data_IF_104418331109
#
_entry.id   IF_104418331109
#
_cell.length_a   1.000
_cell.length_b   1.000
_cell.length_c   1.000
_cell.angle_alpha   90.00
_cell.angle_beta   90.00
_cell.angle_gamma   90.00
#
_symmetry.space_group_name_H-M   'P 1'
#
loop_
_entity.id
_entity.type
_entity.pdbx_description
1 polymer ?
2 non-polymer ?
3 non-polymer ?
4 non-polymer ?
5 water ?
#
# COMPACT_ATOMS: atom_id res chain seq x y z
N UNK A 24 16.58 -4.28 -5.88
CA UNK A 24 17.67 -3.33 -5.88
C UNK A 24 17.58 -2.37 -7.05
N UNK A 25 17.99 -1.12 -6.83
CA UNK A 25 17.96 -0.11 -7.86
C UNK A 25 16.55 0.43 -8.02
N UNK A 26 16.39 1.49 -8.83
CA UNK A 26 15.10 2.18 -8.91
C UNK A 26 13.98 1.26 -9.40
N UNK A 27 12.90 1.22 -8.63
CA UNK A 27 11.75 0.40 -8.94
C UNK A 27 10.55 1.22 -9.37
N UNK A 28 10.33 2.37 -8.72
CA UNK A 28 9.18 3.23 -9.00
C UNK A 28 9.66 4.58 -9.41
N UNK A 29 9.08 5.11 -10.48
CA UNK A 29 9.33 6.47 -10.88
C UNK A 29 8.07 7.31 -10.68
N UNK A 30 8.23 8.50 -10.12
CA UNK A 30 7.15 9.47 -9.95
C UNK A 30 7.46 10.72 -10.81
N UNK A 31 6.62 10.98 -11.82
CA UNK A 31 6.72 12.20 -12.63
C UNK A 31 5.60 13.20 -12.24
N UNK A 32 5.97 14.31 -11.59
CA UNK A 32 5.01 15.34 -11.21
C UNK A 32 5.21 16.60 -12.01
N UNK A 33 4.13 17.34 -12.26
CA UNK A 33 4.26 18.54 -13.06
C UNK A 33 4.66 19.79 -12.27
N UNK A 34 4.78 19.72 -10.96
CA UNK A 34 5.30 20.87 -10.25
C UNK A 34 6.05 20.45 -9.00
N UNK A 35 6.78 21.39 -8.43
CA UNK A 35 7.65 21.08 -7.29
C UNK A 35 6.87 20.68 -6.05
N UNK A 36 5.78 21.38 -5.79
CA UNK A 36 5.00 21.10 -4.60
C UNK A 36 4.47 19.66 -4.66
N UNK A 37 3.94 19.28 -5.83
CA UNK A 37 3.37 17.96 -6.00
C UNK A 37 4.42 16.85 -5.94
N UNK A 38 5.59 17.12 -6.49
CA UNK A 38 6.68 16.14 -6.47
C UNK A 38 7.15 15.82 -5.05
N UNK A 39 7.19 16.84 -4.19
CA UNK A 39 7.63 16.65 -2.81
C UNK A 39 6.55 16.00 -1.98
N UNK A 40 5.30 16.39 -2.22
CA UNK A 40 4.26 15.83 -1.40
C UNK A 40 4.10 14.34 -1.68
N UNK A 41 4.13 13.95 -2.96
CA UNK A 41 3.93 12.55 -3.33
C UNK A 41 5.11 11.72 -2.85
N UNK A 42 6.31 12.25 -3.08
CA UNK A 42 7.50 11.52 -2.64
C UNK A 42 7.49 11.21 -1.15
N UNK A 43 7.04 12.14 -0.30
CA UNK A 43 7.07 11.84 1.16
C UNK A 43 6.10 10.71 1.50
N UNK A 44 5.03 10.59 0.71
CA UNK A 44 4.14 9.45 0.93
C UNK A 44 4.78 8.13 0.69
N UNK A 45 5.70 8.05 -0.28
CA UNK A 45 6.45 6.81 -0.46
C UNK A 45 7.43 6.57 0.65
N UNK A 46 8.10 7.61 1.14
CA UNK A 46 8.99 7.49 2.28
C UNK A 46 8.24 6.94 3.51
N UNK A 47 7.00 7.42 3.67
CA UNK A 47 6.19 7.06 4.83
C UNK A 47 5.72 5.63 4.79
N UNK A 48 5.79 5.00 3.62
CA UNK A 48 5.49 3.57 3.45
C UNK A 48 6.74 2.65 3.41
N UNK A 49 7.88 3.27 3.71
CA UNK A 49 9.13 2.56 3.84
C UNK A 49 10.10 2.60 2.68
N UNK A 50 9.70 3.20 1.57
CA UNK A 50 10.56 3.26 0.39
C UNK A 50 11.70 4.28 0.53
N UNK A 51 12.91 3.87 0.21
CA UNK A 51 14.03 4.80 0.10
C UNK A 51 13.79 5.64 -1.15
N UNK A 52 13.64 6.95 -0.93
CA UNK A 52 13.08 7.84 -1.96
C UNK A 52 14.00 9.02 -2.22
N UNK A 53 14.30 9.27 -3.48
CA UNK A 53 15.12 10.40 -3.86
C UNK A 53 14.28 11.41 -4.62
N UNK A 54 14.56 12.69 -4.41
CA UNK A 54 13.77 13.77 -5.01
C UNK A 54 14.69 14.70 -5.77
N UNK A 55 14.34 15.00 -7.02
CA UNK A 55 15.01 16.05 -7.80
C UNK A 55 14.14 17.31 -7.85
N UNK A 56 14.77 18.46 -7.64
CA UNK A 56 14.06 19.74 -7.67
C UNK A 56 13.97 20.14 -9.12
N UNK A 57 14.63 19.35 -9.97
CA UNK A 57 14.44 19.43 -11.40
C UNK A 57 14.07 18.07 -11.99
N UNK A 58 14.78 17.69 -13.06
CA UNK A 58 14.53 16.45 -13.78
C UNK A 58 15.38 15.27 -13.32
N UNK A 59 15.30 14.17 -14.04
CA UNK A 59 15.84 12.89 -13.55
C UNK A 59 17.30 12.66 -13.93
N UNK A 60 17.75 13.30 -15.01
CA UNK A 60 19.09 13.07 -15.53
C UNK A 60 20.13 13.23 -14.43
N UNK A 61 20.13 14.39 -13.81
CA UNK A 61 20.98 14.66 -12.65
C UNK A 61 21.00 13.48 -11.69
N UNK A 62 19.81 13.06 -11.26
CA UNK A 62 19.66 12.00 -10.27
C UNK A 62 20.25 10.66 -10.73
N UNK A 63 19.95 10.27 -11.97
CA UNK A 63 20.25 8.93 -12.46
C UNK A 63 21.74 8.73 -12.79
N UNK A 64 22.46 9.82 -13.03
CA UNK A 64 23.90 9.74 -13.28
C UNK A 64 24.65 9.39 -11.99
N UNK A 65 24.16 9.92 -10.88
CA UNK A 65 24.74 9.67 -9.55
C UNK A 65 24.63 8.20 -9.17
N UNK A 66 25.71 7.61 -8.65
CA UNK A 66 25.54 6.23 -8.17
C UNK A 66 24.67 6.09 -6.92
N UNK A 67 24.11 7.19 -6.41
CA UNK A 67 23.22 7.13 -5.25
C UNK A 67 21.82 6.65 -5.63
N UNK A 68 21.53 6.60 -6.93
CA UNK A 68 20.26 6.04 -7.38
C UNK A 68 20.29 4.53 -7.35
N UNK A 69 21.49 3.96 -7.22
CA UNK A 69 21.60 2.54 -6.98
C UNK A 69 20.90 2.29 -5.65
N UNK A 70 21.08 3.24 -4.74
CA UNK A 70 20.52 3.14 -3.41
C UNK A 70 19.00 3.20 -3.50
N UNK A 71 18.49 4.19 -4.22
CA UNK A 71 17.07 4.53 -4.13
C UNK A 71 16.13 3.60 -4.88
N UNK A 72 14.99 3.30 -4.27
CA UNK A 72 13.98 2.49 -4.93
C UNK A 72 12.87 3.32 -5.53
N UNK A 73 12.73 4.56 -5.08
CA UNK A 73 11.75 5.49 -5.71
C UNK A 73 12.47 6.77 -6.09
N UNK A 74 12.26 7.22 -7.34
CA UNK A 74 12.83 8.48 -7.80
C UNK A 74 11.71 9.41 -8.23
N UNK A 75 11.63 10.58 -7.61
CA UNK A 75 10.61 11.59 -7.89
C UNK A 75 11.19 12.84 -8.54
N UNK A 76 10.53 13.31 -9.60
CA UNK A 76 11.04 14.42 -10.37
C UNK A 76 9.90 15.38 -10.68
N UNK A 77 10.25 16.64 -10.95
CA UNK A 77 9.26 17.60 -11.42
C UNK A 77 9.62 18.05 -12.83
N UNK A 78 8.61 18.14 -13.67
CA UNK A 78 8.85 18.59 -15.04
C UNK A 78 8.67 20.10 -15.17
N UNK A 79 8.31 20.77 -14.07
CA UNK A 79 7.91 22.20 -14.11
C UNK A 79 7.10 22.57 -15.33
N UNK A 80 6.10 21.76 -15.65
CA UNK A 80 5.41 21.88 -16.94
C UNK A 80 3.97 22.37 -16.89
N UNK A 81 3.44 22.65 -15.69
CA UNK A 81 2.02 23.00 -15.55
C UNK A 81 1.60 24.27 -16.34
N UNK A 82 2.45 25.31 -16.32
CA UNK A 82 2.09 26.52 -17.10
C UNK A 82 2.61 26.52 -18.53
N UNK A 83 3.17 25.42 -19.02
CA UNK A 83 3.73 25.38 -20.37
C UNK A 83 2.67 25.09 -21.42
N UNK A 84 3.00 25.34 -22.69
CA UNK A 84 2.13 24.99 -23.78
C UNK A 84 2.25 23.50 -24.08
N UNK A 85 1.20 22.94 -24.66
CA UNK A 85 1.06 21.48 -24.86
C UNK A 85 2.32 20.79 -25.38
N UNK A 86 2.81 21.20 -26.53
CA UNK A 86 3.90 20.48 -27.18
C UNK A 86 5.18 20.58 -26.36
N UNK A 87 5.36 21.66 -25.61
CA UNK A 87 6.55 21.83 -24.79
C UNK A 87 6.44 20.96 -23.55
N UNK A 88 5.24 20.93 -22.99
CA UNK A 88 4.95 20.12 -21.81
C UNK A 88 5.12 18.65 -22.15
N UNK A 89 4.54 18.24 -23.27
CA UNK A 89 4.66 16.86 -23.75
C UNK A 89 6.12 16.51 -23.91
N UNK A 90 6.89 17.43 -24.48
CA UNK A 90 8.30 17.19 -24.72
C UNK A 90 9.06 16.79 -23.46
N UNK A 91 8.96 17.63 -22.43
CA UNK A 91 9.69 17.37 -21.19
C UNK A 91 9.24 16.05 -20.56
N UNK A 92 7.93 15.78 -20.60
CA UNK A 92 7.36 14.57 -19.99
C UNK A 92 7.84 13.27 -20.68
N UNK A 93 7.89 13.24 -22.01
CA UNK A 93 8.33 12.03 -22.72
C UNK A 93 9.80 11.71 -22.45
N UNK A 94 10.57 12.78 -22.25
CA UNK A 94 12.00 12.65 -22.03
C UNK A 94 12.31 12.10 -20.65
N UNK A 95 11.50 12.47 -19.67
CA UNK A 95 11.74 11.99 -18.30
C UNK A 95 11.27 10.54 -18.21
N UNK A 96 10.12 10.24 -18.82
CA UNK A 96 9.61 8.88 -18.80
C UNK A 96 10.61 7.91 -19.48
N UNK A 97 11.19 8.34 -20.59
CA UNK A 97 12.24 7.52 -21.22
C UNK A 97 13.43 7.29 -20.30
N UNK A 98 13.93 8.34 -19.67
CA UNK A 98 15.06 8.19 -18.75
C UNK A 98 14.77 7.19 -17.61
N UNK A 99 13.57 7.28 -17.04
CA UNK A 99 13.20 6.40 -15.92
C UNK A 99 13.12 4.95 -16.38
N UNK A 100 12.54 4.71 -17.55
CA UNK A 100 12.43 3.34 -18.02
C UNK A 100 13.82 2.81 -18.35
N UNK A 101 14.59 3.59 -19.11
CA UNK A 101 15.95 3.23 -19.41
C UNK A 101 16.67 2.84 -18.13
N UNK A 102 16.34 3.50 -17.02
CA UNK A 102 17.03 3.28 -15.74
C UNK A 102 16.55 2.07 -14.95
N UNK A 103 15.62 1.30 -15.51
CA UNK A 103 15.18 0.08 -14.87
C UNK A 103 13.89 0.18 -14.06
N UNK A 104 13.29 1.37 -13.98
CA UNK A 104 12.03 1.55 -13.28
C UNK A 104 10.96 0.64 -13.85
N UNK A 105 10.20 0.02 -12.98
CA UNK A 105 9.17 -0.95 -13.38
C UNK A 105 7.74 -0.54 -13.01
N UNK A 106 7.60 0.49 -12.19
CA UNK A 106 6.29 1.09 -11.96
C UNK A 106 6.38 2.60 -12.17
N UNK A 107 5.40 3.16 -12.85
CA UNK A 107 5.35 4.59 -13.10
C UNK A 107 4.08 5.24 -12.53
N UNK A 108 4.24 6.34 -11.78
CA UNK A 108 3.10 7.11 -11.27
C UNK A 108 3.24 8.53 -11.80
N UNK A 109 2.21 8.99 -12.51
CA UNK A 109 2.21 10.37 -12.97
C UNK A 109 1.34 11.23 -12.05
N UNK A 110 1.97 12.21 -11.40
CA UNK A 110 1.35 13.06 -10.40
C UNK A 110 0.93 14.38 -11.03
N UNK A 111 -0.39 14.61 -11.01
CA UNK A 111 -1.02 15.78 -11.58
C UNK A 111 -1.81 16.57 -10.52
N UNK A 112 -2.24 17.78 -10.92
CA UNK A 112 -3.17 18.57 -10.11
C UNK A 112 -4.47 17.80 -9.96
N UNK A 113 -4.99 17.79 -8.73
CA UNK A 113 -6.32 17.24 -8.49
C UNK A 113 -7.37 17.99 -9.27
N UNK A 114 -7.13 19.28 -9.54
CA UNK A 114 -8.09 20.06 -10.27
C UNK A 114 -7.76 20.26 -11.75
N UNK A 115 -6.94 19.37 -12.32
CA UNK A 115 -6.76 19.25 -13.78
C UNK A 115 -5.98 20.38 -14.47
N UNK A 116 -5.38 21.30 -13.72
CA UNK A 116 -4.68 22.40 -14.34
C UNK A 116 -3.42 21.86 -14.99
N UNK A 117 -3.19 22.26 -16.24
CA UNK A 117 -2.05 21.82 -17.00
C UNK A 117 -2.41 21.40 -18.40
N UNK A 118 -1.39 20.98 -19.16
CA UNK A 118 -1.58 20.36 -20.48
C UNK A 118 -1.95 18.90 -20.28
N UNK A 119 -3.15 18.70 -19.76
CA UNK A 119 -3.54 17.45 -19.14
C UNK A 119 -3.44 16.27 -20.08
N UNK A 120 -4.14 16.37 -21.23
CA UNK A 120 -4.15 15.28 -22.19
C UNK A 120 -2.81 15.12 -22.83
N UNK A 121 -2.14 16.23 -23.12
CA UNK A 121 -0.89 16.17 -23.87
C UNK A 121 0.14 15.36 -23.10
N UNK A 122 0.22 15.62 -21.80
CA UNK A 122 1.25 14.99 -20.93
C UNK A 122 0.90 13.53 -20.72
N UNK A 123 -0.38 13.22 -20.59
CA UNK A 123 -0.79 11.83 -20.39
C UNK A 123 -0.49 10.94 -21.59
N UNK A 124 -0.88 11.36 -22.78
CA UNK A 124 -0.50 10.60 -23.96
C UNK A 124 1.00 10.41 -24.13
N UNK A 125 1.77 11.46 -23.91
CA UNK A 125 3.21 11.39 -24.08
C UNK A 125 3.81 10.41 -23.07
N UNK A 126 3.28 10.42 -21.85
CA UNK A 126 3.83 9.57 -20.81
C UNK A 126 3.51 8.10 -21.11
N UNK A 127 2.27 7.84 -21.49
CA UNK A 127 1.83 6.46 -21.67
C UNK A 127 2.52 5.79 -22.85
N UNK A 128 2.70 6.56 -23.91
CA UNK A 128 3.35 6.04 -25.10
C UNK A 128 4.82 5.74 -24.80
N UNK A 129 5.44 6.61 -24.01
CA UNK A 129 6.85 6.47 -23.69
C UNK A 129 7.06 5.28 -22.76
N UNK A 130 6.03 4.95 -21.98
CA UNK A 130 6.12 3.87 -20.99
C UNK A 130 6.01 2.52 -21.69
N UNK A 131 5.04 2.37 -22.58
CA UNK A 131 4.96 1.13 -23.35
C UNK A 131 3.78 1.09 -24.29
N UNK A 132 3.83 0.19 -25.27
CA UNK A 132 2.76 0.10 -26.25
C UNK A 132 1.49 -0.43 -25.59
N UNK A 133 1.66 -1.40 -24.70
CA UNK A 133 0.53 -1.96 -23.96
C UNK A 133 0.19 -1.16 -22.70
N UNK A 134 0.73 0.04 -22.56
CA UNK A 134 0.50 0.80 -21.32
C UNK A 134 -0.95 1.26 -21.22
N UNK A 135 -1.47 1.27 -20.02
CA UNK A 135 -2.82 1.81 -19.78
C UNK A 135 -2.67 2.99 -18.85
N UNK A 136 -3.21 4.14 -19.23
CA UNK A 136 -3.19 5.30 -18.33
C UNK A 136 -4.48 5.20 -17.56
N UNK A 137 -4.36 5.05 -16.23
CA UNK A 137 -5.50 4.88 -15.36
C UNK A 137 -5.65 6.16 -14.58
N UNK A 138 -6.63 6.95 -14.99
CA UNK A 138 -6.68 8.35 -14.60
C UNK A 138 -7.72 8.57 -13.52
N UNK A 139 -7.26 9.05 -12.38
CA UNK A 139 -8.16 9.39 -11.29
C UNK A 139 -7.53 10.44 -10.35
N UNK A 140 -7.82 11.71 -10.59
CA UNK A 140 -7.12 12.74 -9.82
C UNK A 140 -7.78 13.06 -8.47
N UNK A 141 -8.71 12.23 -8.05
CA UNK A 141 -9.39 12.45 -6.76
C UNK A 141 -8.44 12.63 -5.61
N UNK A 142 -8.85 13.46 -4.65
CA UNK A 142 -8.09 13.66 -3.42
C UNK A 142 -9.13 13.90 -2.36
N UNK A 143 -9.74 12.83 -1.88
CA UNK A 143 -10.94 13.00 -1.07
C UNK A 143 -10.75 13.81 0.19
N UNK A 144 -9.58 13.74 0.84
CA UNK A 144 -9.43 14.42 2.11
C UNK A 144 -9.33 15.92 1.89
N UNK A 145 -9.06 16.34 0.65
CA UNK A 145 -9.16 17.76 0.31
C UNK A 145 -10.37 18.15 -0.53
N UNK A 146 -11.31 17.23 -0.70
CA UNK A 146 -12.59 17.56 -1.31
C UNK A 146 -12.67 17.34 -2.80
N UNK A 147 -11.67 16.70 -3.39
CA UNK A 147 -11.76 16.44 -4.82
C UNK A 147 -12.19 15.00 -5.04
N UNK A 148 -13.19 14.82 -5.88
CA UNK A 148 -13.72 13.50 -6.17
C UNK A 148 -13.94 13.43 -7.67
N UNK A 149 -14.07 12.20 -8.18
CA UNK A 149 -14.37 11.97 -9.59
C UNK A 149 -15.71 11.25 -9.63
N UNK A 150 -16.68 11.91 -10.24
CA UNK A 150 -18.09 11.48 -10.27
C UNK A 150 -18.61 11.36 -11.70
N UNK A 151 -18.90 10.12 -12.12
CA UNK A 151 -19.24 9.83 -13.51
C UNK A 151 -18.22 10.53 -14.44
N UNK A 152 -16.97 10.46 -14.02
CA UNK A 152 -15.83 10.97 -14.77
C UNK A 152 -15.56 12.45 -14.61
N UNK A 153 -16.39 13.14 -13.83
CA UNK A 153 -16.26 14.58 -13.64
C UNK A 153 -15.47 14.92 -12.40
N UNK A 154 -14.49 15.80 -12.52
CA UNK A 154 -13.71 16.21 -11.34
C UNK A 154 -14.57 17.21 -10.56
N UNK A 155 -14.97 16.79 -9.37
CA UNK A 155 -15.76 17.61 -8.45
C UNK A 155 -14.86 18.19 -7.35
N UNK A 156 -15.08 19.47 -7.05
CA UNK A 156 -14.47 20.11 -5.89
C UNK A 156 -15.64 20.41 -4.92
N UNK A 157 -15.65 19.77 -3.74
CA UNK A 157 -16.86 19.75 -2.94
C UNK A 157 -18.06 19.26 -3.76
N UNK A 158 -19.18 19.98 -3.72
CA UNK A 158 -20.41 19.53 -4.39
C UNK A 158 -20.59 20.10 -5.81
N UNK A 159 -19.53 20.71 -6.38
CA UNK A 159 -19.63 21.30 -7.75
C UNK A 159 -18.54 20.77 -8.69
N UNK A 160 -18.84 20.63 -9.99
CA UNK A 160 -17.80 20.37 -11.00
C UNK A 160 -16.73 21.45 -10.97
N UNK A 161 -15.48 21.11 -11.27
CA UNK A 161 -14.38 22.04 -11.07
C UNK A 161 -14.60 23.31 -11.94
N UNK A 162 -15.18 23.15 -13.13
CA UNK A 162 -15.46 24.30 -14.00
C UNK A 162 -16.47 25.31 -13.43
N UNK A 163 -17.11 24.98 -12.29
CA UNK A 163 -17.95 25.97 -11.58
C UNK A 163 -17.20 26.70 -10.45
N UNK A 164 -15.90 26.45 -10.33
CA UNK A 164 -15.12 27.00 -9.23
C UNK A 164 -14.04 27.94 -9.75
N UNK A 165 -13.30 28.52 -8.82
CA UNK A 165 -12.26 29.50 -9.10
C UNK A 165 -11.27 29.11 -10.21
N UNK A 166 -11.09 27.81 -10.41
CA UNK A 166 -10.04 27.34 -11.32
C UNK A 166 -10.40 27.56 -12.79
N UNK A 167 -11.66 27.86 -13.07
CA UNK A 167 -12.02 28.23 -14.43
C UNK A 167 -11.41 29.60 -14.74
N UNK A 168 -10.91 30.27 -13.71
CA UNK A 168 -10.26 31.58 -13.89
C UNK A 168 -8.94 31.66 -13.14
N UNK A 169 -8.23 30.53 -13.06
CA UNK A 169 -6.87 30.53 -12.56
C UNK A 169 -6.07 31.49 -13.45
N UNK A 170 -5.28 32.39 -12.84
CA UNK A 170 -4.59 33.40 -13.64
C UNK A 170 -3.65 32.80 -14.68
N UNK A 171 -3.03 31.66 -14.35
CA UNK A 171 -1.99 31.10 -15.20
C UNK A 171 -2.47 29.98 -16.13
N UNK A 172 -3.35 29.10 -15.63
CA UNK A 172 -3.85 27.96 -16.41
C UNK A 172 -5.29 27.57 -16.04
N UNK A 173 -6.25 28.35 -16.54
CA UNK A 173 -7.67 28.05 -16.34
C UNK A 173 -8.07 26.63 -16.75
N UNK A 174 -9.13 26.14 -16.12
CA UNK A 174 -9.69 24.81 -16.44
C UNK A 174 -11.02 24.99 -17.17
N UNK A 175 -11.15 24.36 -18.33
CA UNK A 175 -12.31 24.59 -19.19
C UNK A 175 -13.11 23.34 -19.55
N UNK A 176 -12.81 22.21 -18.91
CA UNK A 176 -13.60 21.01 -19.12
C UNK A 176 -13.40 20.10 -17.91
N UNK A 177 -14.51 19.78 -17.24
CA UNK A 177 -14.51 19.08 -15.94
C UNK A 177 -14.69 17.58 -16.16
N UNK A 178 -15.24 17.20 -17.32
CA UNK A 178 -15.56 15.81 -17.58
C UNK A 178 -14.34 15.16 -18.18
N UNK A 179 -13.62 14.39 -17.36
CA UNK A 179 -12.27 14.01 -17.75
C UNK A 179 -12.30 13.14 -19.02
N UNK A 180 -13.30 12.27 -19.16
CA UNK A 180 -13.39 11.44 -20.38
C UNK A 180 -13.52 12.28 -21.66
N UNK A 181 -14.22 13.40 -21.59
CA UNK A 181 -14.30 14.32 -22.70
C UNK A 181 -12.95 15.01 -22.92
N UNK A 182 -12.33 15.48 -21.83
CA UNK A 182 -11.02 16.14 -21.88
C UNK A 182 -10.00 15.24 -22.57
N UNK A 183 -10.03 13.95 -22.23
CA UNK A 183 -9.04 13.00 -22.75
C UNK A 183 -9.49 12.24 -23.99
N UNK A 184 -10.81 12.19 -24.24
CA UNK A 184 -11.35 11.40 -25.33
C UNK A 184 -11.21 9.91 -25.00
N UNK A 185 -11.64 9.51 -23.81
CA UNK A 185 -11.47 8.14 -23.35
C UNK A 185 -12.69 7.56 -22.63
N UNK A 186 -12.54 6.32 -22.19
CA UNK A 186 -13.60 5.58 -21.52
C UNK A 186 -13.65 5.94 -20.05
N UNK A 187 -14.73 5.50 -19.39
CA UNK A 187 -14.91 5.78 -17.97
C UNK A 187 -15.45 4.53 -17.31
N UNK A 188 -15.17 4.38 -16.03
CA UNK A 188 -15.66 3.28 -15.24
C UNK A 188 -15.94 3.78 -13.83
N UNK A 189 -16.77 3.05 -13.10
CA UNK A 189 -16.87 3.25 -11.65
C UNK A 189 -16.95 1.90 -10.95
N UNK A 190 -16.21 1.69 -9.86
CA UNK A 190 -16.37 0.44 -9.10
C UNK A 190 -17.83 0.25 -8.71
N UNK A 191 -18.28 -1.00 -8.77
CA UNK A 191 -19.64 -1.35 -8.42
C UNK A 191 -19.70 -1.68 -6.91
N UNK A 192 -20.91 -1.72 -6.36
CA UNK A 192 -21.13 -1.74 -4.91
C UNK A 192 -20.12 -2.56 -4.08
N UNK A 193 -20.04 -3.86 -4.34
CA UNK A 193 -19.15 -4.73 -3.56
C UNK A 193 -17.97 -5.24 -4.35
N UNK A 194 -17.60 -4.53 -5.40
CA UNK A 194 -16.62 -5.02 -6.36
C UNK A 194 -15.24 -5.21 -5.75
N UNK A 195 -14.57 -6.28 -6.15
CA UNK A 195 -13.24 -6.58 -5.66
C UNK A 195 -12.21 -5.90 -6.54
N UNK A 196 -11.00 -5.72 -5.99
CA UNK A 196 -9.90 -5.21 -6.83
C UNK A 196 -9.70 -6.03 -8.11
N UNK A 197 -9.81 -7.35 -8.02
CA UNK A 197 -9.55 -8.19 -9.18
C UNK A 197 -10.62 -7.99 -10.26
N UNK A 198 -11.87 -7.81 -9.83
CA UNK A 198 -12.97 -7.60 -10.76
C UNK A 198 -12.77 -6.24 -11.43
N UNK A 199 -12.45 -5.24 -10.62
CA UNK A 199 -12.21 -3.89 -11.14
C UNK A 199 -11.03 -3.87 -12.13
N UNK A 200 -10.00 -4.66 -11.84
CA UNK A 200 -8.82 -4.71 -12.69
C UNK A 200 -9.16 -5.23 -14.08
N UNK A 201 -9.99 -6.27 -14.14
CA UNK A 201 -10.44 -6.81 -15.42
C UNK A 201 -11.07 -5.71 -16.27
N UNK A 202 -11.96 -4.93 -15.67
CA UNK A 202 -12.67 -3.90 -16.42
C UNK A 202 -11.75 -2.75 -16.89
N UNK A 203 -10.71 -2.44 -16.12
CA UNK A 203 -9.79 -1.39 -16.54
C UNK A 203 -9.00 -1.88 -17.76
N UNK A 204 -8.61 -3.14 -17.76
CA UNK A 204 -7.86 -3.70 -18.88
C UNK A 204 -8.72 -3.67 -20.14
N UNK A 205 -9.99 -4.00 -20.00
CA UNK A 205 -10.92 -3.98 -21.12
C UNK A 205 -11.08 -2.59 -21.72
N UNK A 206 -10.87 -1.56 -20.89
CA UNK A 206 -11.08 -0.17 -21.29
C UNK A 206 -9.79 0.51 -21.75
N UNK A 207 -8.78 -0.30 -22.05
CA UNK A 207 -7.49 0.20 -22.49
C UNK A 207 -7.68 1.06 -23.73
N UNK A 208 -6.76 2.01 -24.00
CA UNK A 208 -5.50 2.30 -23.33
C UNK A 208 -5.55 3.47 -22.34
N UNK A 209 -6.68 4.16 -22.26
CA UNK A 209 -6.80 5.28 -21.35
C UNK A 209 -8.19 5.19 -20.75
N UNK A 210 -8.29 5.27 -19.44
CA UNK A 210 -9.59 5.18 -18.78
C UNK A 210 -9.61 6.00 -17.51
N UNK A 211 -10.73 6.68 -17.30
CA UNK A 211 -11.00 7.44 -16.08
C UNK A 211 -11.82 6.58 -15.12
N UNK A 212 -11.37 6.53 -13.87
CA UNK A 212 -12.07 5.78 -12.82
C UNK A 212 -12.57 6.70 -11.70
N UNK A 213 -13.83 6.52 -11.35
CA UNK A 213 -14.45 7.32 -10.34
C UNK A 213 -13.83 7.02 -9.00
N UNK A 214 -13.92 7.99 -8.11
CA UNK A 214 -13.63 7.76 -6.70
C UNK A 214 -14.27 8.86 -5.89
N UNK A 215 -15.08 8.47 -4.90
CA UNK A 215 -15.67 9.43 -3.98
C UNK A 215 -14.90 9.57 -2.65
N UNK A 216 -14.18 8.51 -2.28
CA UNK A 216 -13.51 8.47 -0.98
C UNK A 216 -12.22 7.66 -1.03
N UNK A 217 -11.53 7.62 0.09
CA UNK A 217 -10.24 6.93 0.18
C UNK A 217 -10.42 5.44 -0.07
N UNK A 218 -11.53 4.88 0.39
CA UNK A 218 -11.82 3.48 0.14
C UNK A 218 -11.86 3.20 -1.37
N UNK A 219 -12.46 4.12 -2.11
CA UNK A 219 -12.57 3.98 -3.56
C UNK A 219 -11.19 4.08 -4.17
N UNK A 220 -10.40 5.02 -3.66
CA UNK A 220 -9.04 5.21 -4.14
C UNK A 220 -8.19 3.97 -3.83
N UNK A 221 -8.37 3.39 -2.65
CA UNK A 221 -7.59 2.20 -2.29
C UNK A 221 -7.94 1.00 -3.17
N UNK A 222 -9.24 0.82 -3.44
CA UNK A 222 -9.70 -0.24 -4.33
C UNK A 222 -9.06 -0.07 -5.69
N UNK A 223 -9.01 1.17 -6.17
CA UNK A 223 -8.43 1.44 -7.49
C UNK A 223 -6.94 1.15 -7.46
N UNK A 224 -6.26 1.56 -6.39
CA UNK A 224 -4.82 1.30 -6.25
C UNK A 224 -4.54 -0.21 -6.26
N UNK A 225 -5.36 -0.99 -5.55
CA UNK A 225 -5.22 -2.44 -5.55
C UNK A 225 -5.42 -3.04 -6.95
N UNK A 226 -6.45 -2.58 -7.67
CA UNK A 226 -6.67 -3.01 -9.03
C UNK A 226 -5.46 -2.68 -9.91
N UNK A 227 -4.96 -1.48 -9.76
CA UNK A 227 -3.76 -1.07 -10.46
C UNK A 227 -2.60 -2.03 -10.11
N UNK A 228 -2.46 -2.39 -8.83
CA UNK A 228 -1.43 -3.33 -8.45
C UNK A 228 -1.55 -4.65 -9.20
N UNK A 229 -2.76 -5.19 -9.24
CA UNK A 229 -3.04 -6.42 -9.95
C UNK A 229 -2.60 -6.33 -11.42
N UNK A 230 -2.82 -5.17 -12.04
CA UNK A 230 -2.46 -4.99 -13.45
C UNK A 230 -0.95 -4.89 -13.68
N UNK A 231 -0.18 -4.64 -12.62
CA UNK A 231 1.27 -4.71 -12.73
C UNK A 231 1.93 -3.60 -13.55
N UNK A 232 3.00 -3.95 -14.24
CA UNK A 232 3.87 -2.95 -14.87
C UNK A 232 3.16 -2.07 -15.91
N UNK A 233 2.22 -2.66 -16.64
CA UNK A 233 1.55 -1.93 -17.73
C UNK A 233 0.65 -0.80 -17.24
N UNK A 234 0.23 -0.86 -15.98
CA UNK A 234 -0.73 0.10 -15.46
C UNK A 234 -0.06 1.36 -14.96
N UNK A 235 -0.34 2.48 -15.64
CA UNK A 235 0.24 3.75 -15.31
C UNK A 235 -0.78 4.65 -14.60
N UNK A 236 -0.78 4.63 -13.27
CA UNK A 236 -1.69 5.55 -12.60
C UNK A 236 -1.34 7.01 -12.86
N UNK A 237 -2.40 7.80 -13.05
CA UNK A 237 -2.31 9.24 -13.21
C UNK A 237 -3.21 9.83 -12.18
N UNK A 238 -2.63 10.47 -11.18
CA UNK A 238 -3.43 10.92 -10.06
C UNK A 238 -2.81 12.09 -9.34
N UNK A 239 -3.50 12.58 -8.34
CA UNK A 239 -2.96 13.63 -7.52
C UNK A 239 -2.38 13.03 -6.28
N UNK A 240 -2.38 13.80 -5.21
CA UNK A 240 -1.93 13.25 -3.95
C UNK A 240 -2.81 12.16 -3.37
N UNK A 241 -4.03 12.02 -3.87
CA UNK A 241 -4.93 11.05 -3.32
C UNK A 241 -4.48 9.63 -3.56
N UNK A 242 -3.83 9.41 -4.70
CA UNK A 242 -3.41 8.07 -5.10
C UNK A 242 -2.03 7.68 -4.54
N UNK A 243 -1.29 8.66 -4.05
CA UNK A 243 0.11 8.43 -3.66
C UNK A 243 0.34 7.37 -2.60
N UNK A 244 -0.20 7.55 -1.40
CA UNK A 244 0.03 6.57 -0.35
C UNK A 244 -0.59 5.20 -0.69
N UNK A 245 -1.81 5.17 -1.24
CA UNK A 245 -2.37 3.88 -1.65
C UNK A 245 -1.45 3.12 -2.61
N UNK A 246 -0.81 3.81 -3.55
CA UNK A 246 0.06 3.14 -4.50
C UNK A 246 1.35 2.72 -3.80
N UNK A 247 1.91 3.61 -2.99
CA UNK A 247 3.09 3.22 -2.17
C UNK A 247 2.84 1.93 -1.41
N UNK A 248 1.68 1.82 -0.76
CA UNK A 248 1.33 0.64 -0.03
C UNK A 248 1.05 -0.61 -0.91
N UNK A 249 0.35 -0.43 -2.02
CA UNK A 249 0.03 -1.59 -2.82
C UNK A 249 1.29 -2.17 -3.46
N UNK A 250 2.14 -1.29 -3.95
CA UNK A 250 3.38 -1.73 -4.57
C UNK A 250 4.34 -2.33 -3.53
N UNK A 251 4.31 -1.84 -2.30
CA UNK A 251 5.06 -2.48 -1.22
C UNK A 251 4.49 -3.88 -0.90
N UNK A 252 3.16 -4.01 -0.88
CA UNK A 252 2.54 -5.28 -0.58
C UNK A 252 2.93 -6.35 -1.58
N UNK A 253 3.23 -5.92 -2.80
CA UNK A 253 3.66 -6.85 -3.83
C UNK A 253 5.01 -7.43 -3.52
N UNK A 254 5.73 -6.79 -2.60
CA UNK A 254 7.03 -7.30 -2.15
C UNK A 254 6.96 -8.16 -0.86
N UNK A 255 5.78 -8.31 -0.26
CA UNK A 255 5.65 -9.15 0.94
C UNK A 255 5.66 -10.61 0.55
N UNK A 256 6.28 -11.45 1.37
CA UNK A 256 6.45 -12.87 1.04
C UNK A 256 5.99 -13.73 2.22
N UNK A 257 5.02 -14.61 1.97
CA UNK A 257 4.52 -15.52 2.98
C UNK A 257 3.38 -14.84 3.72
N UNK A 258 2.66 -15.61 4.56
CA UNK A 258 1.55 -15.08 5.34
C UNK A 258 2.03 -14.27 6.50
N UNK A 259 1.21 -13.34 6.96
CA UNK A 259 1.36 -12.75 8.25
C UNK A 259 0.80 -13.70 9.28
N UNK A 260 1.57 -14.01 10.31
CA UNK A 260 1.14 -14.87 11.38
C UNK A 260 0.64 -14.02 12.56
N UNK A 261 -0.60 -14.24 13.00
CA UNK A 261 -1.16 -13.52 14.12
C UNK A 261 -1.39 -14.45 15.32
N UNK A 262 -0.82 -14.08 16.49
CA UNK A 262 -0.87 -14.92 17.65
C UNK A 262 -1.66 -14.16 18.71
N UNK A 263 -2.76 -14.77 19.12
CA UNK A 263 -3.68 -14.14 20.07
C UNK A 263 -3.78 -15.00 21.31
N UNK A 264 -3.16 -14.53 22.38
CA UNK A 264 -3.16 -15.25 23.65
C UNK A 264 -4.07 -14.63 24.70
N UNK A 265 -4.56 -13.42 24.42
CA UNK A 265 -5.34 -12.70 25.42
C UNK A 265 -6.72 -13.33 25.55
N UNK A 266 -7.26 -13.28 26.77
CA UNK A 266 -8.66 -13.58 27.00
C UNK A 266 -9.49 -12.31 27.20
N UNK A 267 -8.88 -11.14 27.04
CA UNK A 267 -9.62 -9.87 27.03
C UNK A 267 -10.62 -9.92 25.90
N UNK A 268 -11.84 -9.46 26.15
CA UNK A 268 -12.92 -9.56 25.17
C UNK A 268 -12.56 -8.79 23.90
N UNK A 269 -11.84 -7.69 24.05
CA UNK A 269 -11.43 -6.91 22.90
C UNK A 269 -10.64 -7.80 21.94
N UNK A 270 -9.69 -8.56 22.47
CA UNK A 270 -8.86 -9.43 21.65
C UNK A 270 -9.70 -10.54 21.01
N UNK A 271 -10.66 -11.08 21.74
CA UNK A 271 -11.43 -12.17 21.17
C UNK A 271 -12.29 -11.65 20.02
N UNK A 272 -12.84 -10.45 20.19
CA UNK A 272 -13.62 -9.78 19.12
C UNK A 272 -12.71 -9.49 17.91
N UNK A 273 -11.52 -9.00 18.18
CA UNK A 273 -10.53 -8.76 17.13
C UNK A 273 -10.14 -10.03 16.40
N UNK A 274 -9.98 -11.13 17.14
CA UNK A 274 -9.65 -12.42 16.51
C UNK A 274 -10.84 -12.87 15.63
N UNK A 275 -12.02 -12.78 16.17
CA UNK A 275 -13.22 -13.16 15.43
C UNK A 275 -13.29 -12.39 14.11
N UNK A 276 -13.01 -11.08 14.16
CA UNK A 276 -13.05 -10.26 12.95
C UNK A 276 -12.01 -10.69 11.90
N UNK A 277 -10.79 -10.99 12.35
CA UNK A 277 -9.73 -11.43 11.46
C UNK A 277 -10.11 -12.79 10.85
N UNK A 278 -10.70 -13.67 11.65
CA UNK A 278 -11.18 -14.93 11.11
C UNK A 278 -12.28 -14.68 10.04
N UNK A 279 -13.24 -13.80 10.37
CA UNK A 279 -14.32 -13.38 9.45
C UNK A 279 -13.74 -12.94 8.12
N UNK A 280 -12.62 -12.23 8.18
CA UNK A 280 -11.95 -11.66 7.01
C UNK A 280 -11.13 -12.67 6.21
N UNK A 281 -11.10 -13.92 6.67
CA UNK A 281 -10.49 -14.99 5.90
C UNK A 281 -9.19 -15.61 6.39
N UNK A 282 -8.69 -15.15 7.52
CA UNK A 282 -7.49 -15.76 8.11
C UNK A 282 -7.72 -17.21 8.49
N UNK A 283 -6.84 -18.08 8.03
CA UNK A 283 -6.90 -19.47 8.45
C UNK A 283 -6.50 -19.58 9.91
N UNK A 284 -7.36 -20.20 10.70
CA UNK A 284 -7.27 -20.08 12.14
C UNK A 284 -7.11 -21.43 12.85
N UNK A 285 -6.09 -21.53 13.69
CA UNK A 285 -5.95 -22.67 14.58
C UNK A 285 -6.51 -22.23 15.92
N UNK A 286 -7.61 -22.84 16.33
CA UNK A 286 -8.24 -22.55 17.62
C UNK A 286 -8.38 -23.81 18.44
N UNK A 287 -7.27 -24.31 18.98
CA UNK A 287 -7.30 -25.56 19.74
C UNK A 287 -7.86 -25.45 21.14
N UNK A 288 -8.36 -26.57 21.66
CA UNK A 288 -8.73 -26.67 23.05
C UNK A 288 -7.45 -26.79 23.87
N UNK A 289 -7.58 -26.74 25.19
CA UNK A 289 -6.43 -26.86 26.07
C UNK A 289 -5.72 -28.18 25.83
N UNK A 290 -6.50 -29.24 25.70
CA UNK A 290 -5.91 -30.56 25.44
C UNK A 290 -5.19 -30.59 24.10
N UNK A 291 -5.78 -30.01 23.07
CA UNK A 291 -5.15 -30.01 21.74
C UNK A 291 -3.87 -29.18 21.70
N UNK A 292 -3.90 -28.01 22.34
CA UNK A 292 -2.75 -27.13 22.37
C UNK A 292 -1.50 -27.86 22.95
N UNK A 293 -1.70 -28.76 23.94
CA UNK A 293 -0.57 -29.51 24.52
C UNK A 293 -0.20 -30.76 23.73
N UNK A 294 -0.90 -31.01 22.62
CA UNK A 294 -0.73 -32.23 21.83
C UNK A 294 -0.03 -31.91 20.52
N UNK A 295 1.23 -32.30 20.40
CA UNK A 295 2.00 -31.80 19.28
C UNK A 295 1.46 -32.37 17.97
N UNK A 296 0.79 -33.51 18.07
CA UNK A 296 0.16 -34.13 16.90
C UNK A 296 -0.89 -33.23 16.28
N UNK A 297 -1.63 -32.52 17.11
CA UNK A 297 -2.68 -31.62 16.63
C UNK A 297 -2.03 -30.43 15.89
N UNK A 298 -0.94 -29.90 16.44
CA UNK A 298 -0.20 -28.81 15.80
C UNK A 298 0.33 -29.27 14.44
N UNK A 299 1.01 -30.41 14.43
CA UNK A 299 1.54 -30.99 13.19
C UNK A 299 0.47 -31.11 12.10
N UNK A 300 -0.73 -31.55 12.46
CA UNK A 300 -1.80 -31.73 11.48
C UNK A 300 -2.29 -30.39 10.92
N UNK A 301 -2.28 -29.35 11.74
CA UNK A 301 -2.79 -28.08 11.26
C UNK A 301 -1.77 -27.44 10.35
N UNK A 302 -0.50 -27.52 10.73
CA UNK A 302 0.56 -26.89 9.94
C UNK A 302 0.67 -27.55 8.57
N UNK A 303 0.48 -28.87 8.54
CA UNK A 303 0.48 -29.61 7.29
C UNK A 303 -0.62 -29.08 6.39
N UNK A 304 -1.78 -28.82 6.99
CA UNK A 304 -2.97 -28.36 6.26
C UNK A 304 -2.78 -26.98 5.62
N UNK A 305 -2.04 -26.11 6.29
CA UNK A 305 -1.79 -24.79 5.72
C UNK A 305 -0.31 -24.63 5.44
N UNK A 316 -4.12 -12.65 3.51
CA UNK A 316 -2.98 -13.59 3.52
C UNK A 316 -2.42 -13.71 4.93
N UNK A 317 -3.17 -14.39 5.79
CA UNK A 317 -2.90 -14.40 7.22
C UNK A 317 -3.23 -15.74 7.83
N UNK A 318 -2.43 -16.15 8.80
CA UNK A 318 -2.71 -17.32 9.63
C UNK A 318 -2.89 -16.81 11.06
N UNK A 319 -3.84 -17.37 11.81
CA UNK A 319 -4.04 -16.98 13.20
C UNK A 319 -3.99 -18.17 14.15
N UNK A 320 -3.20 -18.04 15.22
CA UNK A 320 -3.25 -18.98 16.34
C UNK A 320 -3.99 -18.35 17.49
N UNK A 321 -5.10 -18.97 17.89
CA UNK A 321 -5.97 -18.45 18.91
C UNK A 321 -5.90 -19.27 20.22
N UNK A 322 -5.52 -18.62 21.32
CA UNK A 322 -5.39 -19.31 22.60
C UNK A 322 -6.73 -19.69 23.17
N UNK A 323 -6.84 -20.89 23.75
CA UNK A 323 -8.00 -21.11 24.62
C UNK A 323 -7.73 -20.55 26.02
N UNK A 324 -8.80 -20.32 26.78
CA UNK A 324 -8.68 -19.89 28.16
C UNK A 324 -8.10 -21.01 29.04
N UNK A 325 -7.37 -20.61 30.08
CA UNK A 325 -6.88 -21.54 31.08
C UNK A 325 -5.40 -21.88 30.99
N UNK A 326 -5.06 -23.06 31.48
CA UNK A 326 -3.68 -23.52 31.43
C UNK A 326 -3.66 -24.95 30.92
N UNK A 327 -2.55 -25.34 30.30
CA UNK A 327 -2.39 -26.70 29.87
C UNK A 327 -2.33 -27.63 31.08
N UNK A 328 -2.92 -28.81 30.94
CA UNK A 328 -2.99 -29.78 32.02
C UNK A 328 -1.59 -30.15 32.51
N UNK A 329 -1.39 -30.11 33.83
CA UNK A 329 -0.11 -30.43 34.41
C UNK A 329 0.99 -29.39 34.35
N UNK A 330 0.72 -28.25 33.75
CA UNK A 330 1.75 -27.23 33.55
C UNK A 330 1.43 -25.87 34.22
N UNK A 331 2.42 -24.99 34.11
CA UNK A 331 2.40 -23.54 34.32
C UNK A 331 1.09 -22.79 34.16
N UNK A 332 0.91 -21.73 34.96
CA UNK A 332 -0.13 -20.75 34.71
C UNK A 332 0.10 -20.02 33.38
N UNK A 333 1.34 -19.94 32.91
CA UNK A 333 1.63 -19.24 31.64
C UNK A 333 1.88 -20.23 30.49
N UNK A 334 1.47 -21.49 30.68
CA UNK A 334 1.80 -22.57 29.76
C UNK A 334 1.16 -22.39 28.39
N UNK A 335 -0.04 -21.82 28.35
CA UNK A 335 -0.74 -21.66 27.08
C UNK A 335 -0.03 -20.67 26.18
N UNK A 336 0.34 -19.51 26.72
CA UNK A 336 1.01 -18.48 25.94
C UNK A 336 2.44 -18.96 25.57
N UNK A 337 3.09 -19.61 26.52
CA UNK A 337 4.47 -20.10 26.29
C UNK A 337 4.45 -21.04 25.09
N UNK A 338 3.50 -21.96 25.14
CA UNK A 338 3.31 -22.95 24.08
C UNK A 338 2.96 -22.31 22.74
N UNK A 339 2.01 -21.38 22.71
CA UNK A 339 1.67 -20.70 21.46
C UNK A 339 2.90 -19.97 20.89
N UNK A 340 3.70 -19.40 21.79
CA UNK A 340 4.90 -18.70 21.39
C UNK A 340 5.89 -19.63 20.74
N UNK A 341 6.08 -20.79 21.35
CA UNK A 341 7.02 -21.76 20.80
C UNK A 341 6.56 -22.26 19.44
N UNK A 342 5.26 -22.57 19.31
CA UNK A 342 4.73 -23.05 18.01
C UNK A 342 4.80 -21.96 16.91
N UNK A 343 4.43 -20.74 17.24
CA UNK A 343 4.54 -19.63 16.29
C UNK A 343 5.97 -19.56 15.77
N UNK A 344 6.94 -19.69 16.67
CA UNK A 344 8.35 -19.59 16.26
C UNK A 344 8.72 -20.73 15.36
N UNK A 345 8.28 -21.93 15.70
CA UNK A 345 8.57 -23.08 14.84
C UNK A 345 8.05 -22.82 13.41
N UNK A 346 6.86 -22.26 13.31
CA UNK A 346 6.23 -22.01 12.01
C UNK A 346 6.95 -20.94 11.18
N UNK A 347 7.28 -19.83 11.82
CA UNK A 347 8.06 -18.78 11.19
C UNK A 347 9.39 -19.31 10.64
N UNK A 348 10.06 -20.16 11.38
CA UNK A 348 11.35 -20.62 10.89
C UNK A 348 11.20 -21.69 9.82
N UNK A 349 10.22 -22.55 9.97
CA UNK A 349 10.13 -23.67 9.05
C UNK A 349 9.53 -23.26 7.68
N UNK A 350 8.48 -22.44 7.72
CA UNK A 350 7.64 -22.14 6.57
C UNK A 350 7.87 -20.71 6.07
N UNK A 351 8.25 -19.82 6.97
CA UNK A 351 8.46 -18.43 6.61
C UNK A 351 7.20 -17.67 6.90
N UNK A 352 7.33 -16.35 7.02
CA UNK A 352 6.21 -15.46 7.27
C UNK A 352 6.64 -14.07 6.87
N UNK A 353 5.67 -13.28 6.43
CA UNK A 353 5.90 -11.90 6.14
C UNK A 353 6.10 -11.06 7.39
N UNK A 354 5.62 -11.56 8.52
CA UNK A 354 5.71 -10.91 9.81
C UNK A 354 4.83 -11.62 10.84
N UNK A 355 4.89 -11.13 12.06
CA UNK A 355 4.12 -11.64 13.18
C UNK A 355 3.43 -10.49 13.88
N UNK A 356 2.20 -10.74 14.30
CA UNK A 356 1.46 -9.82 15.13
C UNK A 356 1.12 -10.57 16.42
N UNK A 357 1.39 -9.97 17.57
CA UNK A 357 1.16 -10.68 18.83
C UNK A 357 0.39 -9.80 19.79
N UNK A 358 -0.66 -10.38 20.35
CA UNK A 358 -1.43 -9.72 21.40
C UNK A 358 -1.95 -10.78 22.39
N UNK A 359 -1.97 -10.48 23.70
CA UNK A 359 -1.39 -9.27 24.23
C UNK A 359 0.06 -9.48 24.67
N UNK A 360 0.42 -8.87 25.80
CA UNK A 360 1.80 -8.78 26.26
C UNK A 360 2.40 -10.14 26.59
N UNK A 361 1.59 -10.98 27.18
CA UNK A 361 1.98 -12.35 27.45
C UNK A 361 2.38 -13.05 26.17
N UNK A 362 1.51 -12.95 25.17
CA UNK A 362 1.78 -13.53 23.88
C UNK A 362 3.01 -12.95 23.20
N UNK A 363 3.17 -11.62 23.21
CA UNK A 363 4.32 -11.00 22.59
C UNK A 363 5.61 -11.47 23.26
N UNK A 364 5.62 -11.55 24.57
CA UNK A 364 6.82 -11.98 25.30
C UNK A 364 7.19 -13.40 24.94
N UNK A 365 6.18 -14.27 24.87
CA UNK A 365 6.39 -15.67 24.54
C UNK A 365 6.92 -15.86 23.13
N UNK A 366 6.40 -15.07 22.18
CA UNK A 366 6.86 -15.19 20.80
C UNK A 366 8.31 -14.71 20.65
N UNK A 367 8.63 -13.57 21.24
CA UNK A 367 9.98 -13.10 21.18
C UNK A 367 10.94 -14.02 21.90
N UNK A 368 10.47 -14.60 23.00
CA UNK A 368 11.38 -15.41 23.79
C UNK A 368 11.70 -16.66 23.00
N UNK A 369 10.68 -17.21 22.34
CA UNK A 369 10.84 -18.45 21.57
C UNK A 369 11.73 -18.27 20.36
N UNK A 370 11.70 -17.07 19.79
CA UNK A 370 12.59 -16.74 18.67
C UNK A 370 13.94 -16.17 19.12
N UNK A 371 14.13 -16.05 20.43
CA UNK A 371 15.40 -15.58 21.01
C UNK A 371 15.70 -14.16 20.56
N UNK A 372 14.64 -13.38 20.33
CA UNK A 372 14.78 -12.00 20.00
C UNK A 372 15.03 -11.18 21.25
N UNK A 373 15.98 -10.26 21.16
CA UNK A 373 16.32 -9.38 22.28
C UNK A 373 15.32 -8.23 22.40
N UNK A 374 14.79 -7.81 21.27
CA UNK A 374 13.99 -6.61 21.24
C UNK A 374 13.52 -6.35 19.84
N UNK A 375 13.02 -5.14 19.60
CA UNK A 375 12.36 -4.77 18.34
C UNK A 375 12.96 -3.47 17.87
N UNK A 376 13.49 -3.44 16.65
CA UNK A 376 13.94 -2.17 16.14
C UNK A 376 12.73 -1.47 15.53
N UNK A 377 12.37 -0.31 16.08
CA UNK A 377 11.12 0.29 15.70
C UNK A 377 11.18 0.96 14.34
N UNK A 378 10.06 0.88 13.66
CA UNK A 378 9.94 1.42 12.33
C UNK A 378 8.86 2.46 12.28
N UNK A 379 7.69 2.10 12.80
CA UNK A 379 6.54 2.98 12.83
C UNK A 379 5.41 2.35 13.64
N UNK A 380 4.17 2.64 13.29
CA UNK A 380 3.07 2.01 14.04
C UNK A 380 1.84 1.78 13.18
N UNK A 381 1.02 0.82 13.60
CA UNK A 381 -0.25 0.56 12.92
C UNK A 381 -1.20 1.68 13.32
N UNK A 382 -1.19 1.97 14.62
CA UNK A 382 -1.91 3.06 15.25
C UNK A 382 -1.24 3.27 16.63
N UNK A 383 -1.51 4.38 17.31
CA UNK A 383 -0.82 4.64 18.58
C UNK A 383 -1.01 3.53 19.62
N UNK A 384 0.10 2.94 20.09
CA UNK A 384 -0.01 1.81 21.01
C UNK A 384 0.07 0.45 20.33
N UNK A 385 0.12 0.47 19.01
CA UNK A 385 0.28 -0.75 18.23
C UNK A 385 1.53 -0.57 17.33
N UNK A 386 2.70 -0.75 17.93
CA UNK A 386 3.93 -0.43 17.17
C UNK A 386 4.32 -1.50 16.18
N UNK A 387 5.08 -1.08 15.16
CA UNK A 387 5.58 -1.96 14.10
C UNK A 387 7.09 -1.76 14.02
N UNK A 388 7.81 -2.90 14.04
CA UNK A 388 9.25 -2.87 13.99
C UNK A 388 9.74 -4.17 13.38
N UNK A 389 11.04 -4.41 13.51
CA UNK A 389 11.62 -5.67 13.12
C UNK A 389 12.36 -6.33 14.30
N UNK A 390 12.35 -7.65 14.36
CA UNK A 390 13.05 -8.34 15.43
C UNK A 390 14.54 -8.06 15.39
N UNK A 391 15.11 -7.87 16.58
CA UNK A 391 16.55 -7.83 16.68
C UNK A 391 17.03 -9.02 17.47
N UNK A 392 18.14 -9.60 17.00
CA UNK A 392 18.71 -10.76 17.63
C UNK A 392 17.97 -12.04 17.28
N UNK A 393 18.61 -13.16 17.58
CA UNK A 393 17.94 -14.44 17.50
C UNK A 393 17.76 -14.95 16.08
N UNK A 394 16.97 -15.99 15.95
CA UNK A 394 16.89 -16.78 14.74
C UNK A 394 16.10 -16.13 13.59
N UNK A 395 15.31 -15.11 13.91
CA UNK A 395 14.46 -14.44 12.91
C UNK A 395 14.72 -12.95 12.90
N UNK A 396 15.95 -12.56 13.15
CA UNK A 396 16.30 -11.14 13.09
C UNK A 396 15.84 -10.57 11.78
N UNK A 397 15.21 -9.39 11.84
CA UNK A 397 14.69 -8.73 10.68
C UNK A 397 13.22 -8.95 10.41
N UNK A 398 12.61 -9.93 11.04
CA UNK A 398 11.20 -10.21 10.79
C UNK A 398 10.35 -9.06 11.28
N UNK A 399 9.47 -8.55 10.42
CA UNK A 399 8.53 -7.54 10.92
C UNK A 399 7.61 -8.07 12.01
N UNK A 400 7.38 -7.24 13.02
CA UNK A 400 6.58 -7.61 14.18
C UNK A 400 5.72 -6.42 14.61
N UNK A 401 4.53 -6.73 15.10
CA UNK A 401 3.62 -5.79 15.70
C UNK A 401 3.20 -6.37 17.02
N UNK A 402 3.22 -5.55 18.06
CA UNK A 402 2.77 -6.01 19.35
C UNK A 402 1.63 -5.11 19.83
N UNK A 403 0.79 -5.66 20.70
CA UNK A 403 -0.37 -4.92 21.16
C UNK A 403 -0.85 -5.48 22.48
N UNK A 404 -1.29 -4.61 23.37
CA UNK A 404 -1.89 -5.09 24.59
C UNK A 404 -3.25 -5.72 24.26
N UNK A 405 -3.63 -6.72 25.05
CA UNK A 405 -4.77 -7.56 24.75
C UNK A 405 -6.06 -6.78 24.72
N UNK A 406 -6.21 -5.80 25.59
CA UNK A 406 -7.46 -5.06 25.70
C UNK A 406 -7.56 -3.88 24.75
N UNK A 407 -6.52 -3.65 23.96
CA UNK A 407 -6.38 -2.38 23.23
C UNK A 407 -6.86 -2.47 21.79
N UNK A 408 -7.50 -1.40 21.30
CA UNK A 408 -7.84 -1.22 19.88
C UNK A 408 -9.28 -1.55 19.52
N UNK A 409 -9.71 -1.06 18.35
CA UNK A 409 -11.01 -1.41 17.78
C UNK A 409 -11.00 -2.80 17.18
N UNK A 410 -12.19 -3.25 16.81
CA UNK A 410 -12.42 -4.60 16.31
C UNK A 410 -11.52 -5.02 15.14
N UNK A 411 -11.26 -4.09 14.21
CA UNK A 411 -10.49 -4.40 13.00
C UNK A 411 -8.97 -4.27 13.17
N UNK A 412 -8.50 -4.13 14.41
CA UNK A 412 -7.10 -3.77 14.62
C UNK A 412 -6.11 -4.86 14.19
N UNK A 413 -6.47 -6.14 14.29
CA UNK A 413 -5.51 -7.18 13.89
C UNK A 413 -5.48 -7.27 12.35
N UNK A 414 -6.62 -7.05 11.71
CA UNK A 414 -6.70 -6.98 10.27
C UNK A 414 -5.78 -5.85 9.78
N UNK A 415 -5.95 -4.71 10.39
CA UNK A 415 -5.13 -3.54 10.07
C UNK A 415 -3.63 -3.80 10.29
N UNK A 416 -3.30 -4.48 11.39
CA UNK A 416 -1.90 -4.84 11.72
C UNK A 416 -1.27 -5.71 10.68
N UNK A 417 -1.97 -6.76 10.26
CA UNK A 417 -1.47 -7.62 9.21
C UNK A 417 -1.27 -6.85 7.92
N UNK A 418 -2.25 -6.02 7.58
CA UNK A 418 -2.15 -5.25 6.37
C UNK A 418 -0.96 -4.28 6.46
N UNK A 419 -0.72 -3.70 7.64
CA UNK A 419 0.37 -2.74 7.84
C UNK A 419 1.70 -3.37 7.55
N UNK A 420 1.84 -4.64 7.91
CA UNK A 420 3.12 -5.34 7.68
C UNK A 420 3.28 -5.52 6.18
N UNK A 421 2.23 -5.99 5.53
CA UNK A 421 2.32 -6.30 4.11
C UNK A 421 2.61 -5.05 3.31
N UNK A 422 1.99 -3.93 3.72
CA UNK A 422 2.02 -2.72 2.93
C UNK A 422 3.14 -1.75 3.25
N UNK A 423 4.14 -2.24 4.00
CA UNK A 423 5.35 -1.50 4.25
C UNK A 423 6.49 -2.14 3.50
N UNK A 424 7.33 -1.30 2.93
CA UNK A 424 8.56 -1.73 2.28
C UNK A 424 9.63 -1.82 3.38
N UNK A 425 10.22 -3.00 3.50
CA UNK A 425 11.33 -3.18 4.44
C UNK A 425 12.63 -3.35 3.67
N UNK A 426 13.71 -2.71 4.13
CA UNK A 426 15.01 -2.84 3.46
C UNK A 426 16.08 -3.31 4.42
#
# INVERSE_FOLDING_TARGET
>A
MHHHHHHSSGVDLGTENLYFQSMGGPYIGIVADDLTGSGDTAVQFVRAGWATQLSVGGAEQALADPAVRQAEVLAVTTHSRPLAAADAAAVVRGEVERLRAAGVQRLYKKVDSTLRGAFKAEIDAARLAWGEDAIAVVCPAFPVTGRTVRQGVLYVGDRPVTETSAATDPVTPVTESHIPTLLGCAQLAAQAGETPAELARRIAAAAPVVVVDALDDADVQRLARAIGVLGQRAVPVGSGGLAAPLARVWAGGQAAGPVLVVVTSQHSAARQQAAALQQAGARTWAPTLAQLADDRNWAAWTAEVEAAEHGMPAVDALMLLAPEGRLAGLDADSVARRLGELAARLVLAHGAAGVVATGGDGASAVLAALQASGIALVDEVTGGVPLGTLTGGQAAGLPVVTKAGGFGEQDVLIRAAQAIRERRFTK
#
